data_IF_349008211753
#
_entry.id   IF_349008211753
#
_cell.length_a   1.000
_cell.length_b   1.000
_cell.length_c   1.000
_cell.angle_alpha   90.00
_cell.angle_beta   90.00
_cell.angle_gamma   90.00
#
_symmetry.space_group_name_H-M   'P 1'
#
loop_
_entity.id
_entity.type
_entity.pdbx_description
1 polymer ?
#
# COMPACT_ATOMS: atom_id res chain seq x y z
N UNK A 1 -13.01 0.22 -0.66
CA UNK A 1 -11.64 0.67 -0.35
C UNK A 1 -11.45 1.21 0.51
N UNK A 2 -12.34 2.05 1.90
CA UNK A 2 -11.89 2.28 2.75
C UNK A 2 -12.02 0.97 3.69
N UNK A 3 -13.01 0.32 3.96
CA UNK A 3 -13.31 -1.31 4.69
C UNK A 3 -12.34 -2.04 4.05
N UNK A 4 -11.77 -2.22 2.99
CA UNK A 4 -10.91 -2.98 2.98
C UNK A 4 -9.48 -2.86 3.49
N UNK A 5 -9.42 -1.42 3.71
CA UNK A 5 -7.59 -0.58 4.53
C UNK A 5 -8.35 -1.06 5.94
N UNK A 6 -9.26 -0.85 6.57
CA UNK A 6 -9.90 -1.03 7.98
C UNK A 6 -9.26 -2.71 8.00
N UNK A 7 -9.90 -3.43 7.43
CA UNK A 7 -9.68 -4.86 7.20
C UNK A 7 -8.38 -4.97 7.43
N UNK A 8 -7.46 -4.77 6.25
CA UNK A 8 -6.29 -4.78 6.42
C UNK A 8 -5.46 -4.12 7.91
N UNK A 9 -5.72 -3.15 7.49
CA UNK A 9 -5.30 -1.89 9.20
C UNK A 9 -5.15 -3.50 10.62
N UNK A 10 -6.56 -3.80 10.69
CA UNK A 10 -6.87 -4.80 11.71
C UNK A 10 -5.68 -6.45 11.83
N UNK A 11 -5.69 -6.60 10.63
CA UNK A 11 -4.98 -7.99 10.34
C UNK A 11 -3.57 -7.46 10.81
N UNK A 12 -2.83 -6.50 9.62
CA UNK A 12 -1.71 -5.76 10.61
C UNK A 12 -1.17 -5.15 12.24
N UNK A 13 -1.95 -5.05 12.93
CA UNK A 13 -2.65 -4.73 14.17
C UNK A 13 -2.15 -5.82 14.59
N UNK A 14 -3.00 -6.77 14.46
CA UNK A 14 -2.95 -8.12 15.26
C UNK A 14 -1.89 -8.66 14.96
N UNK A 15 -0.95 -8.84 13.65
CA UNK A 15 0.44 -9.09 13.44
C UNK A 15 1.17 -8.65 13.99
N UNK A 16 1.45 -7.28 14.00
CA UNK A 16 2.31 -6.38 14.11
C UNK A 16 2.31 -6.16 16.02
N UNK A 17 1.11 -6.98 16.51
CA UNK A 17 1.23 -6.68 18.57
C UNK A 17 1.73 -7.98 18.94
N UNK A 18 0.77 -9.23 18.19
CA UNK A 18 1.31 -10.55 18.77
C UNK A 18 2.53 -11.48 18.28
N UNK A 19 2.78 -10.77 16.92
CA UNK A 19 3.77 -11.32 16.39
C UNK A 19 5.25 -11.67 17.03
N UNK A 20 5.48 -10.69 17.77
CA UNK A 20 6.56 -10.43 18.85
C UNK A 20 6.47 -11.78 19.94
N UNK A 21 5.23 -11.89 20.62
CA UNK A 21 4.74 -12.88 21.55
C UNK A 21 4.39 -13.96 21.52
N UNK A 22 4.26 -14.36 20.08
CA UNK A 22 4.39 -15.67 19.62
C UNK A 22 5.73 -16.30 19.35
N UNK A 23 7.19 -15.30 19.26
CA UNK A 23 8.49 -16.03 18.83
C UNK A 23 8.75 -16.05 20.56
N UNK A 24 8.45 -15.30 21.41
CA UNK A 24 8.55 -15.26 22.55
C UNK A 24 8.34 -16.61 22.94
N UNK A 25 6.64 -16.76 23.34
CA UNK A 25 6.15 -18.70 23.40
C UNK A 25 7.24 -19.35 23.07
N UNK A 26 7.17 -19.59 21.58
CA UNK A 26 8.30 -20.37 20.80
C UNK A 26 9.73 -20.69 21.49
N UNK A 27 9.64 -20.01 22.17
CA UNK A 27 11.33 -19.91 22.69
C UNK A 27 12.34 -19.32 21.32
N UNK A 28 12.23 -19.24 20.55
CA UNK A 28 12.75 -18.25 19.53
C UNK A 28 13.09 -16.95 19.78
N UNK A 29 13.46 -16.37 20.89
CA UNK A 29 13.79 -15.09 20.79
C UNK A 29 15.49 -14.82 20.43
N UNK A 30 16.03 -15.85 19.97
CA UNK A 30 17.12 -15.18 19.03
C UNK A 30 17.20 -15.22 17.78
N UNK A 31 16.28 -15.86 17.07
CA UNK A 31 15.67 -15.78 15.90
C UNK A 31 15.10 -14.80 15.37
N UNK A 32 15.00 -13.39 16.68
CA UNK A 32 14.17 -12.47 16.58
C UNK A 32 15.08 -11.25 15.46
N UNK A 33 15.85 -11.67 15.76
CA UNK A 33 17.06 -10.70 14.96
C UNK A 33 16.74 -10.77 13.57
N UNK A 34 16.88 -12.31 12.91
CA UNK A 34 16.73 -12.89 11.56
C UNK A 34 15.42 -12.46 10.62
N UNK A 35 14.28 -12.20 11.63
CA UNK A 35 13.09 -12.09 11.39
C UNK A 35 13.20 -10.66 11.30
N UNK A 36 13.78 -10.03 12.04
CA UNK A 36 13.33 -8.12 11.61
C UNK A 36 14.53 -8.18 10.44
N UNK A 37 15.74 -8.39 10.10
CA UNK A 37 16.26 -8.43 9.21
C UNK A 37 15.75 -8.88 7.90
N UNK A 38 15.17 -10.21 7.88
CA UNK A 38 14.27 -10.18 6.52
C UNK A 38 13.64 -9.69 6.13
N UNK A 39 12.48 -8.69 7.67
CA UNK A 39 11.85 -7.66 6.94
C UNK A 39 12.58 -6.40 6.46
N UNK A 40 13.42 -6.25 7.04
CA UNK A 40 14.15 -5.25 6.46
C UNK A 40 15.09 -5.09 5.16
N UNK A 41 15.41 -6.31 4.62
CA UNK A 41 15.53 -6.58 3.25
C UNK A 41 14.77 -6.69 2.53
N UNK A 42 13.80 -7.31 2.43
CA UNK A 42 12.28 -7.45 1.54
C UNK A 42 12.01 -5.96 1.90
N UNK A 43 11.85 -4.67 2.81
CA UNK A 43 11.44 -3.56 2.72
C UNK A 43 12.03 -3.14 1.44
N UNK A 44 13.36 -3.45 1.59
CA UNK A 44 14.32 -2.41 0.41
C UNK A 44 14.44 -3.58 -0.95
N UNK A 45 14.02 -4.36 -0.69
CA UNK A 45 13.71 -4.82 -2.23
C UNK A 45 12.59 -4.99 -3.33
N UNK A 46 11.24 -4.58 -2.01
CA UNK A 46 10.49 -4.31 -2.41
C UNK A 46 10.16 -2.58 -3.09
N UNK A 47 10.96 -1.35 -2.00
CA UNK A 47 11.00 -0.55 -3.32
C UNK A 47 11.72 -0.29 -4.54
N UNK A 48 12.73 -1.24 -4.20
CA UNK A 48 13.21 -1.41 -5.62
C UNK A 48 12.56 -1.60 -6.73
N UNK A 49 11.50 -2.84 -6.14
CA UNK A 49 10.71 -2.96 -7.73
C UNK A 49 9.81 -2.30 -8.30
N UNK A 50 9.08 -1.19 -6.92
CA UNK A 50 8.24 -0.63 -7.53
C UNK A 50 9.31 0.94 -8.26
N UNK A 51 10.27 1.59 -8.20
CA UNK A 51 11.07 2.68 -8.59
C UNK A 51 11.79 1.37 -9.78
N UNK A 52 11.82 0.52 -10.37
CA UNK A 52 12.11 -0.48 -11.45
C UNK A 52 10.69 -0.09 -12.40
N UNK A 53 9.70 0.09 -12.01
CA UNK A 53 8.38 0.68 -12.92
C UNK A 53 7.44 -0.66 -13.29
N UNK A 54 7.42 -2.06 -12.49
CA UNK A 54 7.39 -3.15 -12.82
C UNK A 54 5.84 -3.42 -12.10
N UNK A 55 4.79 -2.02 -12.28
CA UNK A 55 3.50 -2.81 -11.27
C UNK A 55 2.40 -2.60 -12.28
N UNK A 56 2.21 -3.97 -12.13
CA UNK A 56 0.95 -4.08 -13.51
C UNK A 56 -0.57 -2.64 -12.73
N UNK A 57 -1.19 -1.69 -13.79
CA UNK A 57 -2.44 -1.14 -13.42
C UNK A 57 -3.64 -1.80 -12.64
N UNK A 58 -3.70 -2.94 -12.26
CA UNK A 58 -4.94 -3.06 -11.48
C UNK A 58 -4.89 -2.48 -10.31
N UNK A 59 -5.08 -1.84 -9.87
CA UNK A 59 -5.62 -1.48 -8.44
C UNK A 59 -5.89 -2.34 -7.18
N UNK A 60 -7.41 -2.87 -8.00
CA UNK A 60 -7.94 -3.81 -6.64
C UNK A 60 -7.08 -5.26 -6.87
N UNK A 61 -6.63 -5.79 -7.87
CA UNK A 61 -5.78 -6.86 -7.69
C UNK A 61 -4.86 -6.58 -6.36
N UNK A 62 -3.85 -5.53 -6.29
CA UNK A 62 -2.66 -4.96 -5.46
C UNK A 62 -3.45 -5.25 -3.64
N UNK A 63 -4.73 -4.86 -3.87
CA UNK A 63 -5.41 -4.39 -2.77
C UNK A 63 -5.81 -6.15 -2.11
N UNK A 64 -6.28 -7.17 -2.71
CA UNK A 64 -5.97 -8.31 -2.74
C UNK A 64 -5.33 -9.30 -2.15
N UNK A 65 -4.34 -9.25 -3.07
CA UNK A 65 -2.74 -9.50 -3.02
C UNK A 65 -2.07 -9.75 -1.38
N UNK A 66 -2.61 -8.06 -1.30
CA UNK A 66 -2.27 -7.84 0.33
C UNK A 66 -2.59 -8.25 1.08
N UNK A 67 -4.39 -8.25 0.93
CA UNK A 67 -4.69 -8.74 2.45
C UNK A 67 -4.73 -10.62 2.21
N UNK A 68 -4.60 -10.90 0.91
CA UNK A 68 -4.10 -12.97 0.88
C UNK A 68 -2.65 -12.77 1.67
N UNK A 69 -1.53 -12.01 1.20
CA UNK A 69 -0.41 -11.77 2.05
C UNK A 69 0.17 -12.06 3.40
N UNK A 70 -1.04 -10.93 4.23
CA UNK A 70 -1.08 -10.74 5.21
C UNK A 70 -1.58 -12.05 6.12
N UNK A 71 -2.94 -12.65 5.50
CA UNK A 71 -3.85 -13.43 5.61
C UNK A 71 -3.08 -14.81 5.95
N UNK A 72 -2.03 -14.96 4.84
CA UNK A 72 -0.92 -15.90 5.17
C UNK A 72 0.15 -16.22 5.65
N UNK A 73 0.18 -14.68 6.29
CA UNK A 73 1.32 -14.65 7.07
C UNK A 73 0.90 -14.92 8.53
N UNK A 74 -0.38 -14.41 8.81
CA UNK A 74 -1.24 -14.94 9.77
C UNK A 74 -1.12 -16.53 10.09
N UNK A 75 -1.23 -17.41 8.73
CA UNK A 75 -1.21 -18.80 8.83
C UNK A 75 0.26 -19.43 9.08
N UNK A 76 0.86 -18.85 8.96
CA UNK A 76 2.27 -19.44 8.89
C UNK A 76 2.58 -19.32 10.05
N UNK A 77 2.41 -18.20 11.47
CA UNK A 77 2.55 -18.50 12.49
C UNK A 77 1.70 -19.23 13.07
N UNK A 78 0.55 -19.56 12.99
CA UNK A 78 0.06 -21.08 13.45
C UNK A 78 0.75 -22.30 13.24
N UNK A 79 1.70 -22.39 12.65
CA UNK A 79 2.31 -23.13 12.10
C UNK A 79 3.58 -23.41 12.95
N UNK A 80 4.16 -24.32 13.80
CA UNK A 80 4.88 -24.26 14.71
C UNK A 80 6.67 -24.36 14.26
N UNK A 81 6.98 -23.62 13.35
CA UNK A 81 8.69 -23.30 13.05
C UNK A 81 8.95 -21.75 12.84
N UNK A 82 9.78 -21.12 13.26
CA UNK A 82 10.75 -20.11 12.87
C UNK A 82 10.79 -19.52 11.27
N UNK A 83 11.58 -20.78 11.03
CA UNK A 83 11.48 -20.69 9.70
C UNK A 83 10.98 -20.19 8.77
N UNK A 84 9.30 -20.73 8.84
CA UNK A 84 7.56 -20.05 8.26
C UNK A 84 7.88 -18.99 8.58
N UNK A 85 7.79 -18.40 9.79
CA UNK A 85 7.50 -17.12 10.29
C UNK A 85 8.75 -16.18 9.61
N UNK A 86 9.88 -16.44 9.35
CA UNK A 86 10.83 -15.83 8.69
C UNK A 86 10.48 -15.32 7.25
N UNK A 87 10.27 -16.74 6.72
CA UNK A 87 9.84 -16.64 5.15
C UNK A 87 8.39 -15.61 4.70
N UNK A 88 7.31 -16.02 5.89
CA UNK A 88 6.39 -15.10 6.53
C UNK A 88 6.47 -13.40 6.37
N UNK A 89 7.86 -13.48 6.70
CA UNK A 89 8.27 -11.67 7.10
C UNK A 89 8.79 -11.49 5.31
N UNK A 90 9.23 -12.35 4.69
CA UNK A 90 9.49 -11.53 3.23
C UNK A 90 8.23 -10.97 2.39
N UNK A 91 7.22 -11.75 2.62
CA UNK A 91 5.95 -11.59 2.12
C UNK A 91 5.15 -9.63 2.81
N UNK A 92 5.52 -9.55 3.71
CA UNK A 92 5.77 -8.13 4.64
C UNK A 92 5.48 -7.17 3.70
N UNK A 93 6.80 -6.87 3.03
CA UNK A 93 6.95 -5.89 2.45
C UNK A 93 6.34 -5.29 1.54
N UNK A 94 6.67 -6.41 -0.05
CA UNK A 94 5.74 -6.54 -0.67
C UNK A 94 4.12 -6.02 -0.87
N UNK A 95 3.43 -6.59 0.02
CA UNK A 95 2.10 -6.71 0.54
C UNK A 95 1.95 -5.19 1.08
N UNK A 96 2.70 -4.35 1.90
CA UNK A 96 2.39 -2.76 2.38
C UNK A 96 2.73 -1.65 1.45
N UNK A 97 3.81 -2.10 0.57
CA UNK A 97 4.43 -1.25 0.07
C UNK A 97 3.58 -1.17 -1.63
N UNK A 98 2.80 -2.35 -2.38
CA UNK A 98 2.11 -2.34 -3.26
C UNK A 98 0.56 -1.50 -2.87
N UNK A 99 0.16 -2.10 -1.58
CA UNK A 99 -1.36 -1.16 -1.11
C UNK A 99 -0.78 0.55 -1.31
N UNK A 100 0.22 0.63 -0.27
CA UNK A 100 0.66 2.09 -0.55
C UNK A 100 0.18 3.12 -1.68
N UNK A 101 1.15 2.06 -2.91
CA UNK A 101 0.93 2.47 -3.90
C UNK A 101 -0.24 2.52 -5.09
N UNK A 102 -0.99 1.32 -4.14
CA UNK A 102 -2.57 1.60 -4.86
C UNK A 102 -3.22 2.91 -4.22
N UNK A 103 -3.18 2.51 -3.14
CA UNK A 103 -3.74 4.16 -2.21
C UNK A 103 -3.48 4.83 -3.17
N UNK A 104 -1.69 5.44 -3.32
CA UNK A 104 -1.66 7.06 -4.08
C UNK A 104 -2.38 6.84 -5.46
N UNK A 105 -2.32 5.69 -5.77
CA UNK A 105 -2.76 5.26 -7.52
C UNK A 105 -4.60 6.13 -7.44
N UNK A 106 -5.47 5.60 -6.24
CA UNK A 106 -6.20 5.73 -6.29
C UNK A 106 -6.58 6.94 -6.00
N UNK A 107 -5.90 7.97 -5.00
CA UNK A 107 -5.55 9.35 -4.11
C UNK A 107 -5.65 10.32 -5.99
N UNK A 108 -4.85 9.90 -6.27
CA UNK A 108 -4.18 10.57 -7.89
C UNK A 108 -5.89 10.62 -8.62
N UNK A 109 -6.40 9.51 -8.92
CA UNK A 109 -7.84 9.18 -9.87
C UNK A 109 -8.75 9.84 -8.94
N UNK A 110 -9.02 10.17 -8.06
CA UNK A 110 -10.07 10.74 -6.96
C UNK A 110 -9.69 12.34 -6.63
N UNK A 111 -8.66 12.70 -6.55
CA UNK A 111 -8.69 14.03 -6.22
C UNK A 111 -8.35 14.74 -7.73
N UNK A 112 -8.39 16.18 -7.57
CA UNK A 112 -8.61 17.56 -8.78
C UNK A 112 -7.09 18.22 -8.78
N UNK A 113 -6.63 17.91 -7.16
CA UNK A 113 -5.33 18.84 -7.05
C UNK A 113 -4.58 18.58 -5.72
N UNK A 114 -3.66 18.74 -5.64
CA UNK A 114 -2.79 18.49 -5.13
C UNK A 114 -2.81 18.03 -3.37
N UNK A 115 -3.36 19.43 -2.91
CA UNK A 115 -3.61 19.78 -1.23
C UNK A 115 -4.68 17.99 -1.03
N UNK A 116 -6.17 18.06 -1.77
CA UNK A 116 -7.06 16.75 -2.06
C UNK A 116 -6.56 15.82 -2.04
N UNK A 117 -5.11 15.24 -3.02
CA UNK A 117 -4.63 14.00 -2.69
C UNK A 117 -4.21 13.62 -1.81
N UNK A 118 -3.48 14.85 -0.56
CA UNK A 118 -2.80 14.76 0.55
C UNK A 118 -3.52 14.76 1.51
N UNK A 119 -5.24 15.06 1.21
CA UNK A 119 -5.97 14.92 2.12
C UNK A 119 -6.65 13.55 2.02
N UNK A 120 -7.07 12.99 1.12
CA UNK A 120 -7.20 11.56 0.49
C UNK A 120 -6.26 10.64 1.14
N UNK A 121 -5.24 10.58 1.34
CA UNK A 121 -4.01 9.92 1.80
C UNK A 121 -3.32 9.84 2.99
N UNK A 122 -3.57 11.29 3.44
CA UNK A 122 -3.68 11.20 5.20
C UNK A 122 -5.04 10.40 5.57
N UNK A 123 -6.30 10.44 4.95
CA UNK A 123 -7.61 9.77 5.70
C UNK A 123 -7.27 8.32 5.64
N UNK A 124 -6.71 7.96 4.59
CA UNK A 124 -6.53 6.44 4.14
C UNK A 124 -5.27 5.83 4.86
N UNK A 125 -4.63 6.61 5.60
CA UNK A 125 -3.50 6.44 6.56
C UNK A 125 -3.94 6.38 7.51
N UNK A 126 -5.20 7.24 8.09
CA UNK A 126 -5.22 7.02 9.46
C UNK A 126 -6.64 5.80 9.94
N UNK A 127 -7.08 5.48 8.55
CA UNK A 127 -7.69 4.64 8.04
C UNK A 127 -7.00 2.95 8.20
N UNK A 128 -6.08 2.70 7.75
CA UNK A 128 -5.26 1.72 8.09
C UNK A 128 -4.84 1.62 9.04
N UNK A 129 -3.72 2.59 9.42
CA UNK A 129 -2.93 2.81 10.73
C UNK A 129 -2.88 3.49 11.86
N UNK A 130 -3.99 3.81 11.84
CA UNK A 130 -4.88 4.46 13.01
C UNK A 130 -5.95 3.18 13.23
N UNK A 131 -7.50 3.67 13.19
CA UNK A 131 -8.31 3.18 13.52
C UNK A 131 -8.65 1.14 13.03
N UNK A 132 -7.86 0.78 11.77
CA UNK A 132 -7.88 -0.64 11.06
C UNK A 132 -6.62 -1.37 12.71
N UNK A 133 -5.94 -0.65 12.64
CA UNK A 133 -4.58 -1.15 14.01
C UNK A 133 -5.08 -1.17 15.03
N UNK A 134 -5.92 -0.53 15.11
CA UNK A 134 -6.58 0.17 17.16
C UNK A 134 -7.62 -1.26 17.06
N UNK A 135 -8.41 -1.40 16.30
CA UNK A 135 -9.19 -2.19 16.12
C UNK A 135 -8.78 -3.95 15.78
N UNK A 136 -7.67 -4.06 15.56
CA UNK A 136 -7.19 -4.73 15.11
C UNK A 136 -6.16 -5.22 16.24
N UNK A 137 -5.63 -4.72 16.97
CA UNK A 137 -4.73 -4.78 18.24
C UNK A 137 -6.19 -5.02 19.51
N UNK A 138 -7.33 -4.44 19.78
CA UNK A 138 -8.01 -4.83 20.46
C UNK A 138 -8.44 -6.43 20.60
N UNK A 139 -9.08 -6.86 19.38
CA UNK A 139 -9.81 -7.45 18.99
C UNK A 139 -9.08 -8.78 18.88
N UNK A 140 -7.60 -8.89 18.70
CA UNK A 140 -6.71 -9.49 18.43
C UNK A 140 -6.09 -9.71 20.17
N UNK A 141 -6.50 -8.75 21.27
CA UNK A 141 -6.22 -9.30 22.39
C UNK A 141 -7.21 -9.87 23.36
N UNK A 142 -7.97 -9.49 23.13
CA UNK A 142 -9.57 -10.47 23.29
C UNK A 142 -9.64 -11.80 22.55
N UNK A 143 -9.32 -12.10 21.69
CA UNK A 143 -9.31 -13.45 21.18
C UNK A 143 -7.74 -14.43 21.83
N UNK A 144 -6.52 -13.30 21.78
CA UNK A 144 -5.42 -14.14 22.56
C UNK A 144 -5.77 -14.71 24.45
N UNK A 145 -6.06 -13.01 24.42
CA UNK A 145 -6.36 -13.88 26.26
C UNK A 145 -7.50 -15.13 26.61
N UNK A 146 -8.29 -15.08 25.47
CA UNK A 146 -9.40 -16.38 25.68
C UNK A 146 -8.86 -17.72 24.69
N UNK A 147 -8.57 -17.44 23.87
CA UNK A 147 -8.36 -18.98 22.79
C UNK A 147 -6.38 -19.27 22.77
N UNK A 148 -5.43 -18.50 23.56
CA UNK A 148 -4.06 -18.41 23.56
C UNK A 148 -3.97 -17.69 21.98
N UNK A 149 -2.09 -17.28 21.90
CA UNK A 149 -1.81 -16.09 21.18
C UNK A 149 -1.78 -16.86 19.61
N UNK A 150 -1.65 -18.16 19.40
CA UNK A 150 -1.55 -19.20 18.56
C UNK A 150 -3.41 -18.99 17.81
N UNK A 151 -3.86 -19.37 18.68
CA UNK A 151 -5.38 -19.25 17.87
C UNK A 151 -6.22 -18.29 17.61
N UNK A 152 -5.53 -17.22 18.07
CA UNK A 152 -5.92 -16.06 17.83
C UNK A 152 -5.44 -15.69 16.21
N UNK A 153 -4.16 -15.65 16.08
CA UNK A 153 -3.04 -15.58 14.81
C UNK A 153 -4.27 -16.31 13.83
N UNK A 154 -4.49 -17.80 14.21
CA UNK A 154 -5.13 -18.49 13.00
C UNK A 154 -6.41 -18.12 12.48
N UNK A 155 -7.70 -17.55 13.78
CA UNK A 155 -8.84 -17.07 13.55
C UNK A 155 -8.55 -15.70 12.57
N UNK A 156 -7.37 -14.95 12.46
CA UNK A 156 -6.81 -13.79 12.02
C UNK A 156 -7.16 -14.10 10.63
N UNK A 157 -5.93 -15.38 10.44
CA UNK A 157 -5.87 -15.83 9.42
C UNK A 157 -7.06 -16.42 8.11
N UNK A 158 -8.11 -17.11 8.52
CA UNK A 158 -9.40 -17.40 8.24
C UNK A 158 -10.24 -16.58 7.84
N UNK A 159 -10.17 -15.06 9.06
CA UNK A 159 -11.28 -14.10 8.61
C UNK A 159 -10.78 -13.57 7.74
N UNK A 160 -9.19 -13.07 7.61
CA UNK A 160 -8.67 -12.75 6.82
C UNK A 160 -9.21 -13.11 5.14
N UNK A 161 -8.35 -14.75 4.79
CA UNK A 161 -8.78 -14.76 3.82
C UNK A 161 -10.46 -14.88 3.31
N UNK A 162 -11.12 -15.12 4.06
CA UNK A 162 -12.69 -14.65 3.69
C UNK A 162 -12.63 -13.61 3.45
N UNK A 163 -12.71 -12.64 4.28
CA UNK A 163 -12.63 -11.15 4.03
C UNK A 163 -12.09 -10.52 2.43
N UNK A 164 -10.56 -11.46 2.36
CA UNK A 164 -9.82 -11.52 0.99
C UNK A 164 -10.71 -11.79 0.03
N UNK A 165 -11.07 -13.16 0.11
CA UNK A 165 -12.36 -13.90 -1.09
C UNK A 165 -13.43 -12.99 -1.34
N UNK A 166 -14.15 -12.39 -0.15
CA UNK A 166 -15.11 -11.61 -0.58
C UNK A 166 -14.90 -10.05 -1.48
N UNK A 167 -13.73 -10.02 -0.70
CA UNK A 167 -13.05 -8.56 -1.48
C UNK A 167 -13.42 -8.75 -3.33
N UNK A 168 -12.02 -9.76 -3.27
CA UNK A 168 -11.82 -10.16 -4.54
C UNK A 168 -13.21 -10.52 -5.98
N UNK A 169 -14.26 -11.14 -5.07
CA UNK A 169 -15.51 -11.31 -5.70
C UNK A 169 -16.06 -10.16 -5.93
N UNK A 170 -15.98 -9.65 -5.30
CA UNK A 170 -17.04 -8.04 -4.98
C UNK A 170 -16.62 -7.15 -6.19
N UNK A 171 -14.75 -7.12 -6.20
CA UNK A 171 -14.07 -5.96 -7.37
C UNK A 171 -13.83 -6.93 -8.75
N UNK A 172 -14.42 -8.40 -8.71
CA UNK A 172 -14.31 -8.78 -9.67
C UNK A 172 -15.58 -9.38 -10.71
N UNK A 173 -16.83 -9.10 -9.77
CA UNK A 173 -18.13 -9.30 -10.23
C UNK A 173 -18.77 -8.34 -10.50
N UNK A 174 -18.78 -7.32 -9.77
CA UNK A 174 -20.11 -5.75 -9.16
C UNK A 174 -19.35 -4.54 -9.01
N UNK A 175 -17.95 -4.57 -8.84
CA UNK A 175 -17.33 -2.98 -9.46
C UNK A 175 -17.39 -2.96 -10.91
N UNK A 176 -17.94 -1.23 -11.19
CA UNK A 176 -17.45 -0.95 -12.31
C UNK A 176 -16.16 -0.88 -12.69
N UNK A 177 -15.60 -0.83 -13.72
CA UNK A 177 -14.06 0.04 -13.87
C UNK A 177 -14.15 1.41 -14.02
N UNK A 178 -14.11 1.79 -13.03
CA UNK A 178 -13.40 3.17 -12.67
C UNK A 178 -12.92 3.32 -14.12
N UNK A 179 -13.75 4.91 -14.52
CA UNK A 179 -13.92 5.62 -15.67
C UNK A 179 -12.12 6.14 -15.53
N UNK A 180 -11.38 5.82 -16.56
CA UNK A 180 -10.02 6.41 -16.37
C UNK A 180 -10.31 7.82 -17.04
N UNK A 181 -10.17 8.81 -16.16
CA UNK A 181 -9.58 9.86 -16.18
C UNK A 181 -8.47 10.43 -16.62
N UNK A 182 -7.74 9.93 -17.01
CA UNK A 182 -6.00 10.06 -17.75
C UNK A 182 -6.47 10.44 -18.96
N UNK A 183 -7.31 9.61 -19.52
CA UNK A 183 -7.59 10.31 -21.23
C UNK A 183 -8.67 11.53 -21.08
N UNK A 184 -9.04 12.21 -19.89
CA UNK A 184 -9.81 13.12 -20.02
C UNK A 184 -8.29 14.50 -19.54
N UNK A 185 -7.74 14.11 -19.67
CA UNK A 185 -6.34 15.51 -18.69
C UNK A 185 -5.41 14.98 -20.05
N UNK A 186 -5.32 14.20 -20.89
CA UNK A 186 -4.68 14.15 -22.03
C UNK A 186 -5.77 13.95 -23.56
N UNK A 187 -6.63 14.92 -23.38
CA UNK A 187 -7.08 15.32 -24.53
C UNK A 187 -6.19 16.02 -25.51
N UNK A 188 -5.68 15.90 -26.55
CA UNK A 188 -4.62 16.82 -27.21
C UNK A 188 -5.80 18.22 -27.86
N UNK A 189 -7.13 18.25 -27.66
CA UNK A 189 -7.98 19.04 -28.56
C UNK A 189 -8.19 20.20 -26.74
N UNK A 190 -7.93 19.68 -25.69
CA UNK A 190 -8.34 20.88 -24.86
C UNK A 190 -7.32 22.09 -24.81
N UNK A 191 -8.36 22.79 -25.05
CA UNK A 191 -7.86 24.57 -25.21
C UNK A 191 -6.99 25.44 -24.50
N UNK A 192 -6.42 24.63 -23.65
CA UNK A 192 -5.51 24.97 -22.73
C UNK A 192 -3.81 24.42 -23.25
N UNK A 193 -3.73 23.58 -24.28
CA UNK A 193 -2.37 22.95 -24.36
C UNK A 193 -1.51 23.85 -25.79
N UNK A 194 -2.34 25.43 -26.00
CA UNK A 194 -1.36 25.50 -27.06
C UNK A 194 -0.85 27.20 -26.25
N UNK A 195 -1.59 27.21 -24.95
CA UNK A 195 -1.11 29.10 -24.27
C UNK A 195 0.19 29.05 -23.60
N UNK A 196 0.79 27.67 -23.36
CA UNK A 196 1.81 27.86 -22.56
C UNK A 196 3.67 27.93 -23.24
N UNK A 197 3.26 27.50 -24.77
CA UNK A 197 4.39 27.75 -25.58
C UNK A 197 4.53 29.32 -26.90
N UNK A 198 3.53 29.54 -26.53
CA UNK A 198 3.84 30.97 -27.24
C UNK A 198 4.46 32.15 -26.38
N UNK A 199 4.30 31.94 -25.11
CA UNK A 199 5.01 33.21 -24.30
C UNK A 199 6.35 32.81 -23.56
N UNK A 200 7.13 31.93 -24.02
CA UNK A 200 8.30 31.56 -23.36
C UNK A 200 9.46 31.86 -24.45
N UNK A 201 8.46 32.05 -25.77
CA UNK A 201 9.63 32.52 -26.94
C UNK A 201 9.88 33.85 -27.30
N UNK A 202 9.23 34.22 -26.26
CA UNK A 202 9.57 36.04 -26.44
C UNK A 202 10.99 37.19 -26.29
N UNK A 203 11.64 36.43 -25.28
CA UNK A 203 12.93 37.23 -24.22
C UNK A 203 13.96 37.13 -24.95
N UNK A 204 14.05 36.54 -26.05
CA UNK A 204 15.26 35.67 -26.97
C UNK A 204 15.63 36.69 -28.16
N UNK A 205 14.47 36.74 -28.78
CA UNK A 205 14.65 37.61 -30.25
C UNK A 205 14.87 38.87 -29.77
N UNK A 206 14.67 39.66 -28.43
CA UNK A 206 14.37 41.16 -28.26
C UNK A 206 15.78 41.26 -28.03
N UNK A 207 16.72 40.66 -27.55
CA UNK A 207 17.84 40.56 -26.98
C UNK A 207 19.22 40.65 -28.11
N UNK A 208 18.81 39.79 -29.00
CA UNK A 208 19.12 39.64 -30.68
C UNK A 208 19.57 40.71 -31.07
N UNK A 209 18.35 41.78 -31.34
CA UNK A 209 18.06 42.67 -31.69
C UNK A 209 18.67 43.96 -31.14
N UNK A 210 18.99 44.17 -29.44
CA UNK A 210 19.39 45.57 -29.29
C UNK A 210 21.48 45.15 -29.10
N UNK A 211 21.81 44.22 -29.76
CA UNK A 211 23.48 44.38 -29.93
C UNK A 211 23.97 44.46 -31.33
N UNK A 212 23.25 44.59 -32.19
CA UNK A 212 23.91 44.73 -33.50
C UNK A 212 23.92 46.40 -33.74
N UNK A 213 23.73 47.26 -32.80
CA UNK A 213 23.61 48.67 -33.56
C UNK A 213 25.06 49.92 -32.48
N UNK A 214 25.77 48.72 -32.59
CA UNK A 214 27.09 49.27 -31.51
C UNK A 214 28.63 49.06 -32.26
N UNK A 215 28.87 49.70 -33.27
CA UNK A 215 29.85 49.65 -34.14
C UNK A 215 29.56 50.75 -35.65
N UNK A 216 30.18 52.07 -34.98
CA UNK A 216 31.19 53.17 -35.62
C UNK A 216 32.29 53.46 -35.14
#
# INVERSE_FOLDING_TARGET
MATTLVLLGALAGVEGTFFLWHLEEGGHSNALGAVIMARAVARVAALLLVRAGGLPGRLHGWLVFAVICTSARCACYVQSGWQLAAMAQLLSPPSTVLLWFACERWARRTSTGIDAERCVLAALAVCHRGIGTGVGAILGGAAAAWTGTRSALGLCAVVGMIGGAVVFTVTHFVAPRPPSYDRLLWDPTSPNSESESEEEMQPLERQAAAVGDTSS
#
